data_IF_688022775332
#
_entry.id   IF_688022775332
#
_cell.length_a   1.000
_cell.length_b   1.000
_cell.length_c   1.000
_cell.angle_alpha   90.00
_cell.angle_beta   90.00
_cell.angle_gamma   90.00
#
_symmetry.space_group_name_H-M   'P 1'
#
loop_
_entity.id
_entity.type
_entity.pdbx_description
1 polymer ?
#
# COMPACT_ATOMS: atom_id res chain seq x y z
N UNK A 1 26.13 -12.72 16.13
CA UNK A 1 24.94 -11.90 17.67
C UNK A 1 24.36 -10.51 17.08
N UNK A 2 24.89 -9.71 16.41
CA UNK A 2 24.53 -8.21 16.11
C UNK A 2 23.24 -8.42 15.14
N UNK A 3 22.83 -8.76 14.41
CA UNK A 3 21.93 -8.53 13.21
C UNK A 3 20.29 -9.62 14.23
N UNK A 4 20.80 -10.14 15.35
CA UNK A 4 20.06 -10.43 16.51
C UNK A 4 19.80 -9.37 17.42
N UNK A 5 20.17 -8.91 17.55
CA UNK A 5 19.96 -7.50 18.38
C UNK A 5 19.58 -6.62 17.33
N UNK A 6 19.40 -6.03 16.61
CA UNK A 6 19.02 -4.93 16.15
C UNK A 6 17.64 -5.67 15.56
N UNK A 7 17.34 -7.10 15.01
CA UNK A 7 16.11 -7.77 15.21
C UNK A 7 15.12 -6.93 16.48
N UNK A 8 15.50 -7.60 17.47
CA UNK A 8 14.99 -7.55 18.69
C UNK A 8 14.81 -5.98 19.35
N UNK A 9 15.55 -5.16 18.99
CA UNK A 9 15.30 -4.00 19.01
C UNK A 9 14.59 -3.07 18.56
N UNK A 10 14.40 -3.76 17.08
CA UNK A 10 13.08 -2.69 16.07
C UNK A 10 11.73 -3.98 16.85
N UNK A 11 11.68 -4.76 17.10
CA UNK A 11 10.30 -5.86 17.53
C UNK A 11 10.34 -4.76 18.68
N UNK A 12 11.03 -4.66 20.04
CA UNK A 12 10.78 -3.95 21.08
C UNK A 12 10.81 -2.49 21.18
N UNK A 13 10.57 -1.97 19.69
CA UNK A 13 10.36 -0.42 19.90
C UNK A 13 8.58 -0.61 18.74
N UNK A 14 8.79 -1.66 18.12
CA UNK A 14 7.16 -1.95 18.09
C UNK A 14 6.08 -1.96 19.02
N UNK A 15 6.86 -3.01 19.90
CA UNK A 15 5.87 -2.98 21.29
C UNK A 15 5.89 -1.60 22.45
N UNK A 16 6.41 -0.55 22.35
CA UNK A 16 6.24 0.63 23.25
C UNK A 16 5.49 1.67 22.70
N UNK A 17 4.77 0.97 21.24
CA UNK A 17 4.28 2.52 20.47
C UNK A 17 2.51 1.66 20.83
N UNK A 18 2.05 0.68 21.49
CA UNK A 18 1.08 0.03 21.64
C UNK A 18 0.52 1.02 22.52
N UNK A 19 -0.52 1.97 22.23
CA UNK A 19 -1.12 3.10 22.74
C UNK A 19 -3.15 2.10 22.50
N UNK A 20 -3.77 2.37 23.56
CA UNK A 20 -4.82 1.80 23.65
C UNK A 20 -5.96 2.40 22.14
N UNK A 21 -6.48 1.87 21.33
CA UNK A 21 -6.93 2.30 20.02
C UNK A 21 -7.83 2.65 20.41
N UNK A 22 -8.52 3.91 20.18
CA UNK A 22 -9.62 4.83 19.51
C UNK A 22 -9.46 4.87 18.11
N UNK A 23 -10.72 4.55 16.90
CA UNK A 23 -10.71 4.48 15.77
C UNK A 23 -9.85 4.30 14.73
N UNK A 24 -9.83 3.08 14.04
CA UNK A 24 -8.67 2.99 12.46
C UNK A 24 -8.90 3.60 11.10
N UNK A 25 -10.03 4.33 12.06
CA UNK A 25 -10.76 5.18 10.17
C UNK A 25 -9.86 6.52 10.99
N UNK A 26 -9.20 7.22 11.49
CA UNK A 26 -8.55 8.27 11.62
C UNK A 26 -6.81 8.27 12.13
N UNK A 27 -6.07 9.00 10.81
CA UNK A 27 -4.86 8.53 11.50
C UNK A 27 -3.93 8.15 10.11
N UNK A 28 -2.73 7.94 10.69
CA UNK A 28 -1.80 7.13 9.66
C UNK A 28 -1.62 5.86 9.73
N UNK A 29 -1.49 5.14 8.39
CA UNK A 29 -1.40 3.55 8.70
C UNK A 29 0.21 3.52 7.91
N UNK A 30 1.04 2.54 7.76
CA UNK A 30 2.12 2.56 7.26
C UNK A 30 2.10 1.06 7.39
N UNK A 31 2.82 0.33 6.24
CA UNK A 31 2.51 -1.47 6.31
C UNK A 31 3.96 -1.73 4.92
N UNK A 32 3.26 -3.01 4.83
CA UNK A 32 3.74 -4.09 3.15
C UNK A 32 2.38 -4.19 2.57
N UNK A 33 2.84 -4.26 0.85
CA UNK A 33 2.42 -4.52 0.04
C UNK A 33 2.89 -5.87 -0.92
N UNK A 34 2.28 -7.24 -0.62
CA UNK A 34 2.84 -8.00 -2.19
C UNK A 34 2.14 -7.92 -3.17
N UNK A 35 2.42 -8.07 -4.45
CA UNK A 35 1.74 -8.29 -5.30
C UNK A 35 2.37 -7.18 -6.62
N UNK A 36 2.33 -6.45 -7.03
CA UNK A 36 2.21 -5.63 -8.61
C UNK A 36 1.29 -3.78 -7.89
N UNK A 37 2.04 -3.12 -6.93
CA UNK A 37 3.62 -3.36 -6.45
C UNK A 37 3.74 -3.70 -5.25
N UNK A 38 5.02 -4.72 -5.18
CA UNK A 38 5.46 -5.31 -3.99
C UNK A 38 6.95 -4.07 -3.41
N UNK A 39 6.04 -4.11 -2.44
CA UNK A 39 6.77 -2.62 -1.18
C UNK A 39 6.20 -2.27 -0.11
N UNK A 40 6.67 -0.72 0.03
CA UNK A 40 6.33 0.23 0.92
C UNK A 40 4.80 0.29 0.59
N UNK A 41 4.19 0.05 2.05
CA UNK A 41 2.50 0.99 2.14
C UNK A 41 2.17 1.55 3.18
N UNK A 42 1.36 3.15 2.62
CA UNK A 42 0.78 3.78 3.62
C UNK A 42 -0.28 4.73 3.19
N UNK A 43 -1.61 5.16 4.18
CA UNK A 43 -2.52 5.40 4.42
C UNK A 43 -2.74 6.20 5.53
N UNK A 44 -3.47 7.36 4.90
CA UNK A 44 -4.03 8.48 6.01
C UNK A 44 -5.33 8.85 5.23
N UNK A 45 -6.10 9.21 6.70
CA UNK A 45 -7.00 9.03 6.52
C UNK A 45 -7.33 10.45 6.84
N UNK A 46 -8.46 11.13 5.63
CA UNK A 46 -8.64 12.80 5.43
C UNK A 46 -10.02 12.86 6.09
N UNK A 47 -10.76 11.53 6.28
CA UNK A 47 -12.08 11.93 6.96
C UNK A 47 -12.57 10.40 7.36
N UNK A 48 -13.80 10.33 7.75
CA UNK A 48 -13.97 9.03 8.13
C UNK A 48 -14.04 7.94 6.91
N UNK A 49 -14.29 8.27 6.29
CA UNK A 49 -14.59 7.61 4.75
C UNK A 49 -13.61 7.74 3.39
N UNK A 50 -12.98 8.70 3.38
CA UNK A 50 -11.83 9.03 2.65
C UNK A 50 -10.39 8.91 3.18
N UNK A 51 -9.56 8.53 2.10
CA UNK A 51 -8.42 8.41 2.74
C UNK A 51 -7.32 8.70 1.45
N UNK A 52 -6.29 8.99 1.93
CA UNK A 52 -4.69 8.94 0.45
C UNK A 52 -4.39 7.88 0.73
N UNK A 53 -4.42 6.72 -0.28
CA UNK A 53 -3.03 5.70 -0.14
C UNK A 53 -1.80 5.78 -1.22
N UNK A 54 -0.77 5.61 -0.50
CA UNK A 54 0.29 5.76 -1.13
C UNK A 54 1.30 4.27 -1.06
N UNK A 55 1.81 4.39 -1.80
CA UNK A 55 3.10 2.91 -2.03
C UNK A 55 4.19 3.09 -2.68
N UNK A 56 5.45 2.81 -2.24
CA UNK A 56 6.20 2.96 -2.58
C UNK A 56 7.09 1.36 -2.93
N UNK A 57 7.65 1.26 -4.34
CA UNK A 57 8.72 -0.28 -4.55
C UNK A 57 9.42 -0.06 -5.30
N UNK A 58 10.52 -0.82 -5.31
CA UNK A 58 11.40 -0.99 -5.69
C UNK A 58 11.81 -2.71 -6.65
N UNK A 59 12.27 -2.33 -7.73
CA UNK A 59 12.21 -3.86 -8.64
C UNK A 59 14.02 -3.86 -8.74
N UNK A 60 14.31 -5.11 -8.62
CA UNK A 60 16.04 -5.47 -9.43
C UNK A 60 15.64 -6.72 -10.03
N UNK A 61 14.73 -6.29 -11.07
CA UNK A 61 14.70 -7.00 -11.91
C UNK A 61 16.22 -7.22 -12.99
N UNK A 62 16.54 -8.48 -12.48
CA UNK A 62 18.19 -8.95 -13.73
C UNK A 62 17.36 -9.20 -14.78
N UNK A 63 16.96 -8.68 -16.01
CA UNK A 63 16.84 -9.38 -17.25
C UNK A 63 17.66 -10.12 -17.42
N UNK A 64 18.46 -11.33 -17.95
CA UNK A 64 19.06 -12.04 -18.78
C UNK A 64 19.11 -12.01 -19.91
N UNK A 65 19.70 -10.82 -20.70
CA UNK A 65 19.82 -10.44 -21.70
C UNK A 65 21.17 -9.53 -21.44
N UNK A 66 21.85 -10.10 -21.55
CA UNK A 66 24.03 -10.04 -22.40
C UNK A 66 23.99 -8.17 -22.40
N UNK A 67 23.26 -7.36 -21.53
CA UNK A 67 24.07 -6.54 -21.09
C UNK A 67 24.14 -5.84 -19.98
N UNK A 68 25.13 -5.68 -18.95
CA UNK A 68 25.45 -5.47 -17.94
C UNK A 68 24.90 -3.90 -17.51
N UNK A 69 23.75 -3.58 -17.28
CA UNK A 69 22.99 -2.86 -16.75
C UNK A 69 22.31 -3.43 -15.72
N UNK A 70 22.51 -2.87 -14.20
CA UNK A 70 21.93 -3.16 -13.27
C UNK A 70 20.70 -1.69 -13.54
N UNK A 71 19.23 -1.76 -13.99
CA UNK A 71 18.35 -0.86 -13.73
C UNK A 71 17.57 -1.08 -12.77
N UNK A 72 17.65 -1.11 -11.75
CA UNK A 72 16.88 -0.46 -10.43
C UNK A 72 15.71 0.18 -11.05
N UNK A 73 14.83 0.07 -10.85
CA UNK A 73 13.35 1.22 -10.87
C UNK A 73 12.95 1.48 -9.54
N UNK A 74 12.25 2.78 -9.25
CA UNK A 74 11.44 2.52 -8.13
C UNK A 74 10.24 3.06 -8.55
N UNK A 75 8.87 2.59 -8.10
CA UNK A 75 7.51 3.02 -8.58
C UNK A 75 7.09 3.93 -7.03
N UNK A 76 6.28 4.77 -7.72
CA UNK A 76 5.41 5.86 -6.46
C UNK A 76 3.90 5.42 -7.43
N UNK A 77 3.34 5.85 -5.91
CA UNK A 77 1.56 5.67 -6.26
C UNK A 77 1.27 6.77 -5.53
N UNK A 78 0.17 7.35 -5.79
CA UNK A 78 -0.52 7.83 -4.77
C UNK A 78 -1.76 8.15 -5.09
N UNK A 79 -3.38 7.62 -4.36
CA UNK A 79 -4.47 7.36 -5.03
C UNK A 79 -5.27 8.20 -3.80
N UNK A 80 -6.57 8.82 -3.91
CA UNK A 80 -7.70 9.35 -3.53
C UNK A 80 -8.61 8.57 -2.99
N UNK A 81 -9.10 7.49 -2.20
CA UNK A 81 -9.79 6.73 -1.75
C UNK A 81 -11.03 6.46 -1.28
N UNK A 82 -12.28 6.44 -1.42
CA UNK A 82 -13.57 6.44 -0.78
C UNK A 82 -13.77 5.09 -0.11
N UNK A 83 -14.72 4.60 0.89
CA UNK A 83 -14.51 3.76 1.33
C UNK A 83 -15.97 3.30 2.15
N UNK A 84 -16.59 2.42 1.61
CA UNK A 84 -18.17 2.31 1.96
C UNK A 84 -17.89 1.08 3.03
N UNK A 85 -18.00 1.19 4.26
CA UNK A 85 -18.35 0.67 5.77
C UNK A 85 -19.83 -0.09 5.99
N UNK A 86 -20.61 0.17 5.36
CA UNK A 86 -22.01 -0.35 5.57
C UNK A 86 -22.37 -1.93 4.39
N UNK A 87 -21.61 -1.43 3.52
CA UNK A 87 -22.02 -2.53 2.34
C UNK A 87 -21.65 -4.13 3.03
N UNK A 88 -20.79 -4.18 3.85
CA UNK A 88 -20.33 -5.60 4.52
C UNK A 88 -20.35 -5.90 5.94
N UNK A 89 -21.49 -5.53 6.53
CA UNK A 89 -21.58 -6.33 7.98
C UNK A 89 -20.57 -6.99 8.88
N UNK A 90 -19.82 -6.85 9.67
CA UNK A 90 -18.79 -8.22 10.14
C UNK A 90 -19.29 -7.90 12.14
N UNK A 91 -19.17 -9.02 12.49
CA UNK A 91 -19.54 -8.92 14.32
C UNK A 91 -18.47 -8.51 14.93
N UNK A 92 -17.25 -8.27 14.53
CA UNK A 92 -16.03 -7.58 14.93
C UNK A 92 -15.30 -6.87 13.89
N UNK A 93 -14.21 -5.92 14.25
CA UNK A 93 -13.74 -4.57 13.18
C UNK A 93 -14.61 -3.91 12.10
N UNK A 94 -14.18 -3.73 11.35
CA UNK A 94 -14.86 -3.29 9.78
C UNK A 94 -13.88 -3.26 8.83
N UNK A 95 -14.95 -4.18 7.76
CA UNK A 95 -14.85 -4.60 6.54
C UNK A 95 -15.49 -3.69 5.37
N UNK A 96 -14.99 -2.73 4.97
CA UNK A 96 -15.24 -1.93 3.58
C UNK A 96 -14.63 -2.07 2.46
N UNK A 97 -15.16 -1.46 1.72
CA UNK A 97 -15.14 -2.21 0.49
C UNK A 97 -14.54 -0.59 -0.02
N UNK A 98 -13.81 -0.52 -1.17
CA UNK A 98 -13.05 0.83 -1.44
C UNK A 98 -13.31 1.08 -2.93
N UNK A 99 -13.42 2.11 -3.45
CA UNK A 99 -12.86 2.25 -4.80
C UNK A 99 -12.08 3.68 -5.01
N UNK A 100 -11.17 4.33 -5.73
CA UNK A 100 -10.25 5.40 -5.52
C UNK A 100 -9.84 5.52 -7.39
N UNK A 101 -9.22 7.15 -7.12
CA UNK A 101 -8.56 7.29 -8.11
C UNK A 101 -7.07 7.74 -7.91
N UNK A 102 -6.15 7.16 -8.76
CA UNK A 102 -4.98 7.96 -8.17
C UNK A 102 -3.57 7.85 -9.73
N UNK A 103 -2.59 8.36 -9.27
CA UNK A 103 -1.59 7.86 -10.57
C UNK A 103 0.15 7.49 -9.86
N UNK A 104 0.53 6.77 -10.51
CA UNK A 104 1.46 6.22 -11.02
C UNK A 104 2.69 6.64 -11.83
N UNK A 105 4.19 6.53 -11.52
CA UNK A 105 5.31 7.18 -11.93
C UNK A 105 6.40 5.80 -11.35
N UNK A 106 6.87 5.68 -12.87
CA UNK A 106 7.87 4.49 -12.58
C UNK A 106 9.12 5.76 -12.74
N UNK A 107 10.40 5.49 -11.97
CA UNK A 107 11.36 6.17 -12.29
C UNK A 107 12.33 5.38 -12.74
N UNK A 108 13.07 5.24 -13.88
CA UNK A 108 13.55 4.77 -14.52
C UNK A 108 14.43 4.87 -15.95
N UNK A 109 15.36 4.23 -16.46
CA UNK A 109 16.13 5.03 -17.49
C UNK A 109 15.12 5.55 -18.55
N UNK A 110 13.90 5.46 -18.38
CA UNK A 110 12.78 5.17 -19.23
C UNK A 110 11.58 5.41 -18.50
N UNK A 111 11.43 6.68 -17.67
CA UNK A 111 10.24 6.83 -17.02
C UNK A 111 9.27 7.03 -17.75
N UNK A 112 7.93 6.52 -16.66
CA UNK A 112 6.36 5.97 -17.17
C UNK A 112 5.78 6.35 -16.40
N UNK A 113 4.48 7.17 -16.75
CA UNK A 113 3.18 7.40 -15.90
C UNK A 113 2.19 6.94 -16.25
N UNK A 114 1.62 6.98 -15.73
CA UNK A 114 -0.02 5.96 -15.53
C UNK A 114 -1.51 6.59 -14.32
N UNK A 115 -2.06 6.53 -15.02
CA UNK A 115 -3.59 6.60 -13.77
C UNK A 115 -3.90 5.93 -13.72
N UNK A 116 -4.33 5.45 -12.25
CA UNK A 116 -5.16 3.94 -11.85
C UNK A 116 -6.13 4.15 -11.17
N UNK A 117 -7.20 3.24 -10.80
CA UNK A 117 -7.97 3.02 -10.61
C UNK A 117 -8.62 1.69 -9.61
N UNK A 118 -7.97 2.37 -7.98
CA UNK A 118 -8.01 1.02 -7.55
C UNK A 118 -9.37 0.52 -6.62
N UNK A 119 -9.85 -0.64 -6.65
CA UNK A 119 -10.86 -1.32 -6.02
C UNK A 119 -10.53 -2.07 -5.30
N UNK A 120 -10.68 -1.97 -3.82
CA UNK A 120 -10.31 -3.37 -2.86
C UNK A 120 -11.28 -3.18 -1.85
N UNK A 121 -10.71 -4.15 -0.17
CA UNK A 121 -11.21 -4.34 0.24
C UNK A 121 -10.53 -4.33 1.19
N UNK A 122 -10.72 -3.77 2.73
CA UNK A 122 -10.08 -3.83 3.64
C UNK A 122 -10.79 -4.18 4.84
N UNK A 123 -9.77 -5.40 6.04
CA UNK A 123 -10.13 -5.88 7.11
C UNK A 123 -9.00 -4.96 8.05
N UNK A 124 -10.32 -3.64 9.16
CA UNK A 124 -9.74 -3.34 10.24
C UNK A 124 -10.06 -3.80 11.58
N UNK A 125 -8.90 -4.28 11.76
CA UNK A 125 -9.48 -5.15 13.25
C UNK A 125 -9.78 -4.49 14.32
N UNK A 126 -10.41 -4.74 15.24
CA UNK A 126 -11.74 -3.90 16.61
C UNK A 126 -10.55 -4.12 17.63
N UNK A 127 -9.62 -4.67 17.64
CA UNK A 127 -9.06 -5.35 19.22
C UNK A 127 -7.31 -4.96 18.58
N UNK A 128 -6.98 -4.69 17.40
CA UNK A 128 -5.38 -4.47 17.06
C UNK A 128 -4.98 -3.41 16.17
N UNK A 129 -3.73 -2.06 16.23
CA UNK A 129 -4.14 -1.23 15.42
C UNK A 129 -3.83 -1.42 14.14
N UNK A 130 -3.88 -2.78 13.62
CA UNK A 130 -3.97 -3.12 12.11
C UNK A 130 -4.72 -3.17 10.92
N UNK A 131 -4.96 -2.94 10.04
CA UNK A 131 -5.79 -3.42 8.52
C UNK A 131 -4.96 -4.67 7.83
N UNK A 132 -5.67 -5.33 7.09
CA UNK A 132 -4.69 -6.04 6.06
C UNK A 132 -6.55 -5.99 4.95
N UNK A 133 -5.63 -5.39 3.77
CA UNK A 133 -6.38 -5.14 2.11
C UNK A 133 -5.90 -6.03 1.03
N UNK A 134 -6.88 -6.41 0.13
CA UNK A 134 -6.64 -6.94 -0.98
C UNK A 134 -7.16 -5.64 -1.73
N UNK A 135 -6.56 -5.76 -3.07
CA UNK A 135 -7.08 -4.84 -4.02
C UNK A 135 -6.66 -4.95 -5.33
N UNK A 136 -7.47 -4.92 -6.32
CA UNK A 136 -7.08 -4.90 -7.90
C UNK A 136 -7.08 -3.54 -8.18
N UNK A 137 -6.33 -3.10 -9.45
CA UNK A 137 -6.16 -1.61 -10.20
C UNK A 137 -5.80 -1.96 -11.58
N UNK A 138 -6.95 -1.71 -12.25
CA UNK A 138 -6.91 -1.35 -13.40
C UNK A 138 -5.73 -0.04 -13.99
N UNK A 139 -5.23 0.14 -14.59
CA UNK A 139 -3.84 0.88 -14.92
C UNK A 139 -3.81 1.37 -16.33
N UNK A 140 -4.00 2.53 -16.32
CA UNK A 140 -3.71 3.19 -17.91
C UNK A 140 -2.17 3.75 -17.57
N UNK A 141 -1.50 3.38 -18.62
CA UNK A 141 -0.36 4.18 -18.94
C UNK A 141 -0.13 5.29 -19.80
N UNK A 142 0.07 6.19 -19.38
CA UNK A 142 0.07 7.44 -20.84
C UNK A 142 1.30 7.67 -21.07
N UNK A 143 2.54 7.15 -20.50
CA UNK A 143 3.74 7.62 -21.05
C UNK A 143 4.85 6.44 -21.12
N UNK A 144 5.64 6.65 -21.85
CA UNK A 144 5.91 6.16 -23.07
C UNK A 144 5.19 6.37 -24.28
N UNK A 145 4.33 5.23 -23.77
CA UNK A 145 3.16 4.69 -24.57
C UNK A 145 1.78 4.75 -23.67
N UNK A 146 0.76 4.65 -24.40
CA UNK A 146 -0.24 4.52 -23.81
C UNK A 146 -0.95 2.92 -24.03
N UNK A 147 -0.88 2.23 -22.92
CA UNK A 147 -0.99 0.61 -22.83
C UNK A 147 -1.73 0.61 -21.67
N UNK A 148 -2.62 -0.32 -21.40
CA UNK A 148 -3.60 -0.93 -20.50
C UNK A 148 -3.49 -2.16 -19.90
N UNK A 149 -3.28 -2.12 -18.10
CA UNK A 149 -2.44 -2.58 -17.38
C UNK A 149 -3.54 -3.05 -15.98
N UNK A 150 -3.40 -4.29 -15.73
CA UNK A 150 -4.14 -4.48 -14.02
C UNK A 150 -3.12 -4.90 -13.42
N UNK A 151 -3.11 -4.22 -12.23
CA UNK A 151 -2.05 -4.63 -11.32
C UNK A 151 -2.90 -5.18 -9.51
N UNK A 152 -2.54 -5.71 -8.71
CA UNK A 152 -3.47 -6.19 -7.79
C UNK A 152 -2.45 -6.14 -6.20
N UNK A 153 -2.92 -6.24 -5.29
CA UNK A 153 -1.29 -6.32 -3.93
C UNK A 153 -2.55 -7.01 -2.68
N UNK A 154 -1.99 -7.60 -1.73
CA UNK A 154 -2.65 -7.98 -0.53
C UNK A 154 -1.36 -7.24 0.44
N UNK A 155 -1.88 -6.47 1.18
CA UNK A 155 -0.90 -5.88 2.31
C UNK A 155 -1.39 -5.78 3.58
N UNK A 156 -0.43 -5.13 4.55
CA UNK A 156 -1.14 -5.39 6.06
C UNK A 156 -0.21 -4.07 6.59
N UNK A 157 -0.93 -2.89 7.44
CA UNK A 157 -0.26 -1.81 7.52
C UNK A 157 -0.82 -1.78 9.13
N UNK A 158 -0.04 -1.35 9.93
CA UNK A 158 -0.06 -0.83 11.03
C UNK A 158 -0.27 0.48 11.61
N UNK A 159 -1.20 1.05 12.35
CA UNK A 159 -2.21 1.99 12.25
C UNK A 159 -1.25 3.11 13.66
N UNK A 160 -0.32 4.51 13.62
CA UNK A 160 -0.17 5.08 14.67
C UNK A 160 -0.95 6.18 14.96
N UNK A 161 -1.35 6.21 16.35
CA UNK A 161 -2.34 7.38 16.69
C UNK A 161 -1.27 8.48 17.44
#
# INVERSE_FOLDING_TARGET
>A
MKKNILFTMVLGLMMILAKPIIAQDHGFGMGIILGEPTGLSAKLWTSSDNAFDFAAAWSFREYHHNDNHNDGSLLLQADYVWHFFNLMPVSSGKFPLYIGIGGRVVLADDPSFGIRVPIGIDYLFADAPIDVFLELVPIIDLSPATDFGVGGGLGIRYWFN
#
